data_IF_223553116360
#
_entry.id   IF_223553116360
#
_cell.length_a   1.000
_cell.length_b   1.000
_cell.length_c   1.000
_cell.angle_alpha   90.00
_cell.angle_beta   90.00
_cell.angle_gamma   90.00
#
_symmetry.space_group_name_H-M   'P 1'
#
loop_
_entity.id
_entity.type
_entity.pdbx_description
1 polymer ?
#
# COMPACT_ATOMS: atom_id res chain seq x y z
N UNK A 1 -4.61 1.33 -7.56
CA UNK A 1 -3.13 1.37 -6.41
C UNK A 1 -2.23 0.43 -7.05
N UNK A 2 -1.43 0.73 -6.84
CA UNK A 2 0.10 0.05 -7.41
C UNK A 2 0.01 -0.73 -6.22
N UNK A 3 1.07 -1.96 -6.14
CA UNK A 3 1.18 -2.77 -4.90
C UNK A 3 2.57 -2.32 -4.37
N UNK A 4 3.89 -1.43 -5.35
CA UNK A 4 4.33 -0.84 -4.90
C UNK A 4 4.03 0.66 -3.35
N UNK A 5 2.93 0.92 -3.71
CA UNK A 5 2.67 1.93 -2.87
C UNK A 5 2.03 1.47 -1.47
N UNK A 6 1.35 0.52 -1.81
CA UNK A 6 0.97 -0.22 -0.72
C UNK A 6 1.70 -0.89 0.58
N UNK A 7 3.15 -1.03 0.22
CA UNK A 7 3.97 -1.72 0.89
C UNK A 7 4.82 -0.53 1.58
N UNK A 8 4.51 0.97 1.25
CA UNK A 8 5.40 1.74 1.69
C UNK A 8 4.19 2.45 3.27
N UNK A 9 3.22 2.00 3.18
CA UNK A 9 2.30 2.33 4.21
C UNK A 9 2.52 1.40 4.95
N UNK A 10 2.42 1.98 6.48
CA UNK A 10 2.32 1.29 7.87
C UNK A 10 0.63 0.15 7.80
N UNK A 11 1.14 -0.80 8.46
CA UNK A 11 -0.22 -1.52 8.38
C UNK A 11 -1.29 -1.40 8.98
N UNK A 12 -1.66 -0.54 10.24
CA UNK A 12 -2.72 -0.16 10.70
C UNK A 12 -3.29 1.27 9.83
N UNK A 13 -2.50 2.24 8.57
CA UNK A 13 -3.22 2.70 7.62
C UNK A 13 -3.64 1.60 6.85
N UNK A 14 -3.46 0.79 6.29
CA UNK A 14 -3.90 -0.26 5.44
C UNK A 14 -5.05 -1.24 5.93
N UNK A 15 -5.48 -1.29 7.04
CA UNK A 15 -6.53 -2.12 7.67
C UNK A 15 -7.96 -0.89 7.62
N UNK A 16 -7.05 0.31 7.92
CA UNK A 16 -8.19 1.29 7.57
C UNK A 16 -8.54 1.54 6.40
N UNK A 17 -7.75 1.36 5.25
CA UNK A 17 -8.31 1.28 3.92
C UNK A 17 -8.87 0.56 3.17
N UNK A 18 -8.97 -0.82 4.09
CA UNK A 18 -9.61 -2.11 3.90
C UNK A 18 -10.96 -1.61 4.46
N UNK A 19 -11.11 -1.16 4.96
CA UNK A 19 -12.78 -0.63 6.48
C UNK A 19 -13.16 0.35 4.85
N UNK A 20 -12.28 1.20 4.39
CA UNK A 20 -13.11 2.12 3.43
C UNK A 20 -13.56 1.98 2.30
N UNK A 21 -12.59 0.64 1.79
CA UNK A 21 -13.00 0.23 0.46
C UNK A 21 -13.68 -0.67 0.42
N UNK A 22 -14.24 -1.66 1.79
CA UNK A 22 -15.44 -2.37 1.72
C UNK A 22 -16.94 -1.68 1.81
N UNK A 23 -16.80 -0.43 2.47
CA UNK A 23 -17.77 0.58 2.58
C UNK A 23 -18.30 1.09 1.13
N UNK A 24 -17.34 1.63 0.29
CA UNK A 24 -17.58 2.15 -1.10
C UNK A 24 -18.14 0.90 -2.00
N UNK A 25 -17.28 -0.40 -1.71
CA UNK A 25 -18.46 -1.29 -2.74
C UNK A 25 -19.72 -1.58 -1.67
N UNK A 26 -20.06 -1.41 -0.90
CA UNK A 26 -21.36 -1.61 -0.34
C UNK A 26 -22.32 -0.18 -0.60
N UNK A 27 -21.61 1.30 -0.41
CA UNK A 27 -22.65 2.27 -1.15
C UNK A 27 -22.46 2.14 -2.56
N UNK A 28 -21.81 1.72 -3.61
CA UNK A 28 -21.80 1.30 -4.94
C UNK A 28 -22.72 0.53 -5.13
N UNK A 29 -22.86 -0.63 -4.26
CA UNK A 29 -23.89 -2.07 -4.89
C UNK A 29 -25.52 -0.88 -4.35
N UNK A 30 -25.58 -0.33 -3.49
CA UNK A 30 -26.59 0.27 -2.66
C UNK A 30 -27.05 1.45 -3.93
N UNK A 31 -26.16 2.35 -4.28
CA UNK A 31 -26.51 3.36 -5.79
C UNK A 31 -27.23 2.77 -6.81
N UNK A 32 -26.80 1.39 -7.11
CA UNK A 32 -26.62 0.48 -8.36
C UNK A 32 -28.50 0.52 -8.54
N UNK A 33 -29.32 0.64 -7.61
CA UNK A 33 -30.84 0.80 -7.52
C UNK A 33 -31.38 1.83 -7.84
N UNK A 34 -30.49 2.88 -7.95
CA UNK A 34 -30.99 4.33 -8.62
C UNK A 34 -30.71 4.24 -9.71
N UNK A 35 -31.18 4.59 -10.84
CA UNK A 35 -31.09 4.76 -12.17
C UNK A 35 -29.85 5.60 -12.85
N UNK A 36 -28.83 6.05 -12.16
CA UNK A 36 -27.89 6.70 -12.50
C UNK A 36 -26.59 5.46 -13.09
N UNK A 37 -26.08 5.65 -13.96
CA UNK A 37 -25.04 4.23 -14.49
C UNK A 37 -24.07 4.41 -13.26
N UNK A 38 -23.84 3.63 -12.87
CA UNK A 38 -22.90 2.54 -12.12
C UNK A 38 -21.69 2.50 -12.36
N UNK A 39 -20.36 3.01 -11.89
CA UNK A 39 -18.95 2.71 -12.57
C UNK A 39 -19.24 0.93 -12.19
N UNK A 40 -19.23 0.17 -12.97
CA UNK A 40 -19.36 -1.49 -12.74
C UNK A 40 -17.70 -1.77 -12.76
N UNK A 41 -16.50 -1.01 -13.12
CA UNK A 41 -15.00 -0.92 -12.76
C UNK A 41 -14.77 -0.58 -11.43
N UNK A 42 -15.24 0.32 -10.79
CA UNK A 42 -14.83 0.66 -9.72
C UNK A 42 -15.22 -0.46 -8.54
N UNK A 43 -15.98 -0.94 -8.45
CA UNK A 43 -15.91 -2.32 -7.58
C UNK A 43 -15.25 -3.32 -7.97
N UNK A 44 -14.67 -3.76 -8.98
CA UNK A 44 -13.58 -4.66 -9.41
C UNK A 44 -12.30 -3.91 -9.27
N UNK A 45 -11.89 -3.00 -9.37
CA UNK A 45 -10.65 -1.98 -8.91
C UNK A 45 -10.86 -2.16 -7.46
N UNK A 46 -11.47 -2.29 -6.61
CA UNK A 46 -11.88 -1.71 -5.20
C UNK A 46 -11.29 -3.06 -4.48
N UNK A 47 -11.82 -4.12 -5.04
CA UNK A 47 -12.15 -5.96 -4.76
C UNK A 47 -10.45 -6.17 -5.07
N UNK A 48 -9.97 -6.10 -6.19
CA UNK A 48 -8.39 -6.30 -6.45
C UNK A 48 -7.53 -5.81 -5.43
N UNK A 49 -7.60 -3.85 -5.02
CA UNK A 49 -6.98 -3.58 -4.18
C UNK A 49 -6.77 -4.16 -2.88
N UNK A 50 -8.42 -4.37 -2.34
CA UNK A 50 -8.44 -4.98 -0.99
C UNK A 50 -7.44 -6.53 -1.04
N UNK A 51 -7.50 -7.02 -1.75
CA UNK A 51 -6.95 -8.25 -2.36
C UNK A 51 -5.68 -8.30 -2.02
N UNK A 52 -4.93 -7.18 -2.70
CA UNK A 52 -3.40 -6.86 -2.94
C UNK A 52 -2.97 -6.47 -1.54
N UNK A 53 -3.91 -5.27 -0.78
CA UNK A 53 -3.71 -5.00 1.23
C UNK A 53 -3.22 -6.11 1.55
N UNK A 54 -4.25 -7.41 1.57
CA UNK A 54 -4.09 -8.66 2.33
C UNK A 54 -2.70 -9.46 2.03
N UNK A 55 -2.87 -9.60 0.32
CA UNK A 55 -1.90 -10.35 0.55
C UNK A 55 -0.14 -9.52 1.46
N UNK A 56 0.00 -8.37 1.08
CA UNK A 56 1.12 -7.78 1.47
C UNK A 56 1.14 -7.73 3.24
N UNK A 57 -0.31 -7.90 3.76
CA UNK A 57 0.06 -7.78 4.86
C UNK A 57 0.27 -9.13 5.67
N UNK A 58 0.15 -10.01 4.27
CA UNK A 58 0.31 -11.44 5.39
C UNK A 58 1.89 -11.95 4.91
N UNK A 59 2.32 -11.76 3.97
CA UNK A 59 3.68 -11.64 3.45
C UNK A 59 4.10 -10.33 4.46
N UNK A 60 4.07 -9.39 5.15
CA UNK A 60 4.85 -9.41 6.23
C UNK A 60 4.69 -10.15 7.70
N UNK A 61 3.46 -10.69 7.48
CA UNK A 61 3.46 -11.22 9.29
C UNK A 61 4.70 -12.56 8.77
N UNK A 62 4.92 -12.93 7.39
CA UNK A 62 5.17 -14.11 7.57
C UNK A 62 6.89 -14.29 6.99
N UNK A 63 6.91 -12.86 7.23
CA UNK A 63 8.41 -12.48 6.52
C UNK A 63 8.91 -12.90 5.41
N UNK A 64 8.07 -13.69 4.30
CA UNK A 64 8.51 -13.87 3.14
C UNK A 64 9.26 -12.99 1.85
N UNK A 65 8.61 -11.72 2.29
CA UNK A 65 9.31 -10.53 1.40
C UNK A 65 10.08 -9.71 2.34
N UNK A 66 10.75 -9.73 3.04
CA UNK A 66 12.04 -9.00 4.13
C UNK A 66 12.90 -7.75 2.98
N UNK A 67 13.05 -8.95 1.60
CA UNK A 67 14.15 -8.12 0.73
C UNK A 67 13.74 -6.87 0.42
N UNK A 68 12.81 -7.00 -0.08
CA UNK A 68 11.85 -5.90 -0.90
C UNK A 68 11.35 -4.92 0.30
N UNK A 69 11.08 -4.49 1.32
CA UNK A 69 10.99 -3.82 3.01
C UNK A 69 12.05 -3.00 2.77
N UNK A 70 13.66 -3.92 2.63
CA UNK A 70 14.74 -3.31 3.19
C UNK A 70 15.48 -2.73 2.11
N UNK A 71 15.16 -2.93 0.56
CA UNK A 71 15.43 -2.04 -0.74
C UNK A 71 14.63 -0.60 -0.61
N UNK A 72 13.48 -0.77 0.00
CA UNK A 72 12.69 0.54 0.10
C UNK A 72 13.55 1.61 0.72
N UNK A 73 13.75 1.29 2.45
CA UNK A 73 14.20 1.71 3.75
C UNK A 73 15.89 2.60 3.45
N UNK A 74 16.53 1.71 2.48
CA UNK A 74 17.70 1.88 2.37
C UNK A 74 17.52 3.25 0.94
N UNK A 75 16.93 3.04 -0.01
CA UNK A 75 16.23 3.91 -0.80
C UNK A 75 15.85 5.55 -0.44
N UNK A 76 15.95 5.72 0.98
CA UNK A 76 15.05 7.13 2.00
C UNK A 76 16.58 7.41 2.81
N UNK A 77 17.90 6.65 2.70
CA UNK A 77 18.58 6.99 3.81
C UNK A 77 20.26 7.36 2.83
N UNK A 78 19.64 7.42 1.81
CA UNK A 78 21.21 8.07 1.14
C UNK A 78 21.07 9.74 0.97
N UNK A 79 21.01 10.01 2.24
CA UNK A 79 21.95 12.04 2.46
C UNK A 79 23.04 11.89 3.14
N UNK A 80 24.36 11.44 2.47
CA UNK A 80 25.00 11.71 3.10
C UNK A 80 25.60 12.04 5.03
N UNK A 81 26.38 11.39 5.04
CA UNK A 81 27.18 11.76 6.22
C UNK A 81 28.50 10.76 6.08
N UNK A 82 29.67 11.14 5.61
CA UNK A 82 30.65 10.78 5.84
C UNK A 82 32.03 11.66 4.50
N UNK A 83 32.74 12.33 4.68
CA UNK A 83 34.12 12.86 4.88
C UNK A 83 34.60 13.58 6.13
N UNK A 84 34.85 12.66 7.20
CA UNK A 84 35.90 13.23 7.83
C UNK A 84 37.07 11.94 7.94
N UNK A 85 38.26 13.00 7.26
CA UNK A 85 39.59 12.22 8.32
C UNK A 85 40.68 13.32 6.82
N UNK A 86 41.50 13.38 6.61
CA UNK A 86 42.48 13.59 8.12
C UNK A 86 43.79 13.66 7.65
N UNK A 87 44.24 14.33 7.89
CA UNK A 87 46.15 14.79 7.67
C UNK A 87 46.57 16.36 7.20
N UNK A 88 47.24 17.03 8.69
CA UNK A 88 48.49 16.63 8.37
C UNK A 88 49.78 17.74 7.65
N UNK A 89 49.46 19.16 7.63
CA UNK A 89 51.28 19.28 7.69
C UNK A 89 50.57 21.20 7.50
#
# INVERSE_FOLDING_TARGET
>A
MRSRDIRRREAGDLQREIVRLREEIFQNRFRGQSEEKVDRGLVRRNRRTIARIRTILREQELGVNTDLVTQVRTAAGTSESGSKKGGSR
#
